data_IF_928999926299
#
_entry.id   IF_928999926299
#
_cell.length_a   1.000
_cell.length_b   1.000
_cell.length_c   1.000
_cell.angle_alpha   90.00
_cell.angle_beta   90.00
_cell.angle_gamma   90.00
#
_symmetry.space_group_name_H-M   'P 1'
#
loop_
_entity.id
_entity.type
_entity.pdbx_description
1 polymer ?
#
# COMPACT_ATOMS: atom_id res chain seq x y z
N UNK A 1 14.36 -14.11 6.77
CA UNK A 1 12.84 -14.64 6.76
C UNK A 1 11.98 -14.32 5.49
N UNK A 2 11.63 -14.95 5.02
CA UNK A 2 10.67 -14.81 4.01
C UNK A 2 9.18 -14.24 4.37
N UNK A 3 8.52 -13.15 4.41
CA UNK A 3 7.43 -12.50 4.83
C UNK A 3 6.47 -13.01 3.62
N UNK A 4 5.14 -14.06 4.37
CA UNK A 4 3.93 -14.02 2.65
C UNK A 4 3.37 -13.13 2.96
N UNK A 5 2.92 -12.23 2.15
CA UNK A 5 2.37 -11.05 1.99
C UNK A 5 1.10 -11.85 1.30
N UNK A 6 -0.73 -11.76 2.40
CA UNK A 6 -1.54 -11.93 1.67
C UNK A 6 -2.20 -10.75 1.43
N UNK A 7 -2.85 -10.66 0.45
CA UNK A 7 -4.00 -9.69 0.10
C UNK A 7 -5.51 -10.31 0.19
N UNK A 8 -6.17 -9.22 1.07
CA UNK A 8 -7.67 -9.68 0.86
C UNK A 8 -8.91 -8.90 1.68
N UNK A 9 -9.82 -8.85 1.37
CA UNK A 9 -10.55 -8.11 1.71
C UNK A 9 -11.42 -8.47 3.17
N UNK A 10 -11.02 -7.49 3.99
CA UNK A 10 -11.64 -7.47 5.67
C UNK A 10 -13.32 -7.63 5.96
N UNK A 11 -14.21 -8.11 6.17
CA UNK A 11 -15.42 -7.94 6.14
C UNK A 11 -16.36 -8.50 7.70
N UNK A 12 -17.31 -8.61 7.89
CA UNK A 12 -18.13 -8.88 8.81
C UNK A 12 -18.63 -10.52 8.08
N UNK A 13 -18.79 -10.60 7.26
CA UNK A 13 -19.31 -12.04 6.50
C UNK A 13 -17.82 -12.36 6.03
N UNK A 14 -16.82 -12.21 6.24
CA UNK A 14 -15.38 -12.90 5.97
C UNK A 14 -14.48 -12.25 7.01
N UNK A 15 -14.58 -12.88 8.64
CA UNK A 15 -13.47 -12.32 9.44
C UNK A 15 -12.78 -12.79 8.95
N UNK A 16 -11.28 -12.29 9.05
CA UNK A 16 -9.92 -12.37 9.02
C UNK A 16 -9.57 -13.33 10.37
N UNK A 17 -8.94 -14.79 10.24
CA UNK A 17 -8.84 -15.53 11.08
C UNK A 17 -7.29 -15.10 11.60
N UNK A 18 -7.24 -14.84 13.19
CA UNK A 18 -5.26 -14.46 13.31
C UNK A 18 -5.23 -15.89 14.16
N UNK A 19 -3.85 -15.56 13.99
CA UNK A 19 -3.09 -17.16 14.24
C UNK A 19 -2.03 -16.71 15.43
N UNK A 20 -2.35 -18.02 16.54
CA UNK A 20 -1.46 -17.61 17.83
C UNK A 20 0.14 -17.19 17.45
N UNK A 21 0.32 -16.00 18.17
CA UNK A 21 1.55 -15.47 17.90
C UNK A 21 2.62 -15.83 18.97
N UNK A 22 3.90 -16.24 18.80
CA UNK A 22 4.85 -15.90 20.24
C UNK A 22 5.81 -14.74 19.76
N UNK A 23 6.84 -14.48 20.90
CA UNK A 23 7.81 -13.43 20.80
C UNK A 23 9.10 -13.73 19.68
N UNK A 24 9.25 -14.31 18.85
CA UNK A 24 9.67 -14.62 18.24
C UNK A 24 8.76 -15.26 16.50
N UNK A 25 7.76 -15.46 17.00
CA UNK A 25 7.09 -16.12 15.54
C UNK A 25 5.40 -14.93 15.58
N UNK A 26 5.49 -13.80 15.28
CA UNK A 26 4.25 -12.96 15.07
C UNK A 26 3.65 -12.75 13.60
N UNK A 27 2.72 -12.77 13.64
CA UNK A 27 1.81 -12.04 12.33
C UNK A 27 2.10 -10.55 12.43
N UNK A 28 2.54 -9.74 11.07
CA UNK A 28 2.15 -8.30 10.80
C UNK A 28 1.13 -8.24 9.77
N UNK A 29 -0.51 -7.57 9.82
CA UNK A 29 -0.85 -6.89 9.30
C UNK A 29 -1.25 -5.64 9.05
N UNK A 30 -1.55 -5.53 8.04
CA UNK A 30 -1.51 -4.12 7.84
C UNK A 30 -3.10 -3.99 6.56
N UNK A 31 -3.85 -2.84 7.15
CA UNK A 31 -4.99 -2.82 6.90
C UNK A 31 -5.35 -1.56 6.25
N UNK A 32 -5.71 -1.43 5.07
CA UNK A 32 -6.11 -0.26 4.16
C UNK A 32 -7.11 -0.40 3.64
N UNK A 33 -7.91 1.51 3.95
CA UNK A 33 -8.89 1.77 3.54
C UNK A 33 -9.31 1.02 1.76
N UNK A 34 -10.53 0.65 2.01
CA UNK A 34 -10.89 0.73 0.59
C UNK A 34 -11.60 1.81 0.27
N UNK A 35 -11.27 2.47 -0.98
CA UNK A 35 -11.66 3.61 -1.18
C UNK A 35 -12.99 3.90 -2.38
N UNK A 36 -13.39 4.51 -2.67
CA UNK A 36 -15.15 4.61 -3.43
C UNK A 36 -15.05 4.14 -4.61
N UNK A 37 -13.48 3.96 -5.18
CA UNK A 37 -13.77 2.94 -6.40
C UNK A 37 -13.50 2.27 -6.30
N UNK A 38 -13.24 1.44 -5.04
CA UNK A 38 -12.57 -0.08 -5.18
C UNK A 38 -11.33 -0.65 -4.73
N UNK A 39 -10.22 0.48 -4.90
CA UNK A 39 -8.71 0.72 -5.01
C UNK A 39 -8.58 0.57 -3.59
N UNK A 40 -7.08 0.41 -3.11
CA UNK A 40 -7.14 0.30 -2.22
C UNK A 40 -5.04 0.65 -1.84
N UNK A 41 -4.37 1.42 -1.52
CA UNK A 41 -3.14 2.19 -0.88
C UNK A 41 -2.68 1.43 0.40
N UNK A 42 -1.76 0.04 -0.13
CA UNK A 42 -1.03 -0.99 1.05
C UNK A 42 0.33 0.03 1.17
N UNK A 43 0.93 0.86 0.68
CA UNK A 43 2.20 1.67 0.59
C UNK A 43 3.42 0.71 -0.32
N UNK A 44 4.39 1.15 0.65
CA UNK A 44 5.33 0.36 0.54
C UNK A 44 5.70 -0.97 0.68
N UNK A 45 5.58 -1.85 0.15
CA UNK A 45 5.59 -3.59 -0.27
C UNK A 45 6.41 -4.15 0.75
N UNK A 46 7.63 -3.06 0.36
CA UNK A 46 8.79 -3.96 1.23
C UNK A 46 9.32 -3.42 2.57
N UNK A 47 8.75 -2.29 3.07
CA UNK A 47 8.64 -2.09 4.03
C UNK A 47 7.35 -2.66 5.56
N UNK A 48 8.42 -2.96 6.79
CA UNK A 48 7.29 -3.29 7.97
C UNK A 48 5.87 -1.55 8.03
N UNK A 49 6.10 -0.57 8.33
CA UNK A 49 5.09 0.08 7.96
C UNK A 49 4.91 1.21 6.34
N UNK A 50 3.78 0.27 5.82
CA UNK A 50 4.01 0.84 4.37
C UNK A 50 3.43 1.68 4.33
N UNK A 51 2.27 2.42 4.86
CA UNK A 51 1.87 4.11 5.16
C UNK A 51 2.07 4.98 5.77
N UNK A 52 3.01 5.94 5.93
CA UNK A 52 3.08 6.89 7.00
C UNK A 52 2.92 8.62 6.63
N UNK A 53 2.14 8.93 7.04
CA UNK A 53 2.33 11.09 6.86
C UNK A 53 3.51 11.40 6.80
N UNK A 54 4.62 10.83 7.09
CA UNK A 54 6.15 11.66 6.99
C UNK A 54 5.99 11.20 5.46
N UNK A 55 5.38 10.34 4.63
CA UNK A 55 5.97 9.75 3.63
C UNK A 55 4.40 9.77 2.02
N UNK A 56 3.66 9.85 2.91
CA UNK A 56 2.28 9.78 2.25
C UNK A 56 1.18 11.34 2.09
N UNK A 57 2.08 12.29 1.28
CA UNK A 57 0.89 13.57 1.64
C UNK A 57 -0.54 13.69 0.96
N UNK A 58 -0.86 12.82 0.31
CA UNK A 58 -2.35 13.35 -0.24
C UNK A 58 -2.24 11.82 -0.87
N UNK A 59 -3.88 11.12 -0.87
CA UNK A 59 -4.07 9.91 -1.71
C UNK A 59 -5.83 10.77 -2.22
N UNK A 60 -5.72 11.21 -3.75
CA UNK A 60 -7.24 11.35 -3.94
C UNK A 60 -7.41 10.31 -5.12
N UNK A 61 -8.71 10.14 -4.98
CA UNK A 61 -9.65 9.01 -5.73
C UNK A 61 -10.34 9.67 -6.41
N UNK A 62 -9.81 8.90 -7.90
CA UNK A 62 -10.74 9.24 -9.37
C UNK A 62 -11.92 8.33 -9.14
N UNK A 63 -13.25 8.61 -9.99
CA UNK A 63 -14.20 6.91 -10.49
C UNK A 63 -13.06 5.70 -10.77
N UNK A 64 -12.16 6.08 -11.40
CA UNK A 64 -11.52 4.86 -12.02
C UNK A 64 -9.86 4.51 -11.30
N UNK A 65 -9.22 5.50 -10.78
CA UNK A 65 -7.90 5.57 -10.10
C UNK A 65 -7.83 5.93 -8.73
N UNK A 66 -6.53 6.04 -8.67
CA UNK A 66 -6.18 6.11 -7.04
C UNK A 66 -4.64 7.15 -7.49
N UNK A 67 -4.25 8.40 -7.20
CA UNK A 67 -3.58 9.26 -7.01
C UNK A 67 -2.91 9.21 -5.92
N UNK A 68 -1.18 8.97 -5.38
CA UNK A 68 -0.82 9.51 -4.16
C UNK A 68 0.56 9.89 -4.53
N UNK A 69 0.34 11.04 -3.66
CA UNK A 69 1.88 12.02 -3.77
C UNK A 69 2.68 11.32 -2.32
N UNK A 70 3.55 10.96 -3.03
CA UNK A 70 4.86 10.27 -2.07
C UNK A 70 5.57 11.24 -1.72
N UNK A 71 6.67 11.77 -0.84
CA UNK A 71 8.13 12.18 -0.82
C UNK A 71 9.09 11.13 -0.34
N UNK A 72 10.15 11.71 -0.52
CA UNK A 72 11.52 10.53 -0.07
C UNK A 72 12.53 11.97 -0.60
N UNK A 73 13.70 10.87 -0.29
CA UNK A 73 15.20 11.48 -0.88
C UNK A 73 15.28 11.18 -2.18
N UNK A 74 15.99 12.53 -2.75
CA UNK A 74 16.21 12.38 -3.96
C UNK A 74 16.69 11.05 -4.71
N UNK A 75 16.68 10.53 -5.74
CA UNK A 75 17.22 9.50 -6.02
C UNK A 75 16.39 8.23 -5.13
N UNK A 76 16.36 8.09 -4.32
CA UNK A 76 15.52 6.84 -3.79
C UNK A 76 14.35 6.60 -4.76
N UNK A 77 14.48 5.05 -4.63
CA UNK A 77 13.86 4.00 -5.49
C UNK A 77 12.67 3.68 -4.80
N UNK A 78 11.53 3.91 -4.96
CA UNK A 78 10.19 3.31 -4.16
C UNK A 78 9.48 2.73 -4.80
N UNK A 79 8.57 1.45 -4.10
CA UNK A 79 7.64 0.66 -5.04
C UNK A 79 6.53 0.35 -3.79
N UNK A 80 5.29 1.28 -4.66
CA UNK A 80 4.48 1.33 -3.98
C UNK A 80 3.64 0.16 -4.29
N UNK A 81 2.57 -0.24 -3.99
CA UNK A 81 1.65 -1.38 -3.78
C UNK A 81 -0.05 -0.63 -3.52
N UNK A 82 -1.00 -1.13 -4.62
CA UNK A 82 -2.48 -0.94 -4.67
C UNK A 82 -3.24 -2.25 -4.93
N UNK A 83 -4.09 -2.00 -3.94
CA UNK A 83 -5.21 -3.15 -4.62
C UNK A 83 -6.02 -3.10 -5.72
N UNK A 84 -6.57 -3.80 -6.97
CA UNK A 84 -7.27 -3.11 -7.58
C UNK A 84 -8.70 -3.66 -7.20
N UNK A 85 -9.99 -2.87 -7.77
CA UNK A 85 -11.09 -2.84 -6.97
C UNK A 85 -11.46 -5.06 -7.53
N UNK A 86 -10.81 -5.81 -8.04
CA UNK A 86 -10.48 -7.07 -8.20
C UNK A 86 -9.85 -7.80 -6.90
N UNK A 87 -9.47 -7.36 -6.39
CA UNK A 87 -8.43 -7.44 -5.29
C UNK A 87 -7.09 -8.23 -6.15
N UNK A 88 -6.24 -7.73 -7.08
CA UNK A 88 -4.92 -7.92 -7.59
C UNK A 88 -4.04 -6.96 -6.68
N UNK A 89 -2.85 -7.21 -6.15
CA UNK A 89 -2.09 -6.43 -5.82
C UNK A 89 -1.28 -5.72 -7.01
N UNK A 90 -1.25 -4.96 -7.31
CA UNK A 90 -0.43 -4.21 -8.44
C UNK A 90 0.99 -3.46 -7.85
N UNK A 91 1.87 -3.13 -8.13
CA UNK A 91 3.06 -2.48 -8.02
C UNK A 91 3.38 -1.70 -8.96
N UNK A 92 3.77 -0.31 -8.34
CA UNK A 92 4.14 0.97 -9.01
C UNK A 92 5.47 1.71 -8.73
N UNK A 93 7.13 1.04 -8.98
CA UNK A 93 8.21 1.56 -9.09
C UNK A 93 8.54 3.08 -9.67
N UNK A 94 9.19 3.66 -8.51
CA UNK A 94 9.51 4.68 -9.43
C UNK A 94 10.53 5.86 -8.65
N UNK A 95 11.81 6.56 -9.22
CA UNK A 95 12.35 7.06 -8.63
C UNK A 95 12.41 8.71 -8.22
N UNK A 96 12.51 8.99 -6.54
CA UNK A 96 11.87 10.61 -6.44
C UNK A 96 13.04 11.23 -6.78
N UNK A 97 12.35 12.36 -7.64
CA UNK A 97 12.56 13.45 -8.40
C UNK A 97 13.47 14.43 -7.62
N UNK A 98 14.15 15.80 -7.72
CA UNK A 98 14.89 16.24 -7.33
C UNK A 98 14.18 17.34 -6.26
N UNK A 99 12.92 17.19 -6.66
CA UNK A 99 11.75 18.11 -5.97
C UNK A 99 11.29 17.49 -4.75
N UNK A 100 11.61 16.10 -4.31
CA UNK A 100 11.49 15.12 -3.24
C UNK A 100 10.04 14.72 -2.88
N UNK A 101 9.26 14.91 -4.07
CA UNK A 101 8.12 14.56 -4.41
C UNK A 101 7.68 13.73 -5.71
N UNK A 102 6.60 13.07 -5.68
CA UNK A 102 6.58 11.93 -7.11
C UNK A 102 4.92 11.57 -6.65
N UNK A 103 4.28 11.60 -7.58
CA UNK A 103 2.96 11.15 -8.12
C UNK A 103 2.60 10.00 -8.77
N UNK A 104 2.02 8.94 -8.21
CA UNK A 104 1.80 7.84 -8.48
C UNK A 104 0.07 7.61 -9.21
N UNK A 105 -0.16 7.34 -10.06
CA UNK A 105 -1.31 7.01 -10.68
C UNK A 105 -1.59 5.19 -11.16
N UNK A 106 -2.98 4.74 -10.72
CA UNK A 106 -2.54 3.07 -11.10
C UNK A 106 -3.33 3.33 -12.31
N UNK A 107 -3.62 4.26 -13.17
CA UNK A 107 -4.03 4.70 -14.52
C UNK A 107 -2.51 4.75 -15.26
N UNK A 108 -2.23 3.85 -16.33
CA UNK A 108 -1.40 4.20 -17.50
C UNK A 108 -1.42 4.93 -18.40
#
# INVERSE_FOLDING_TARGET
VRAKQYVGVLSADQPMTLHKSGKDNFQVLSLSPIESNGWSLVGEVNKWVGVTQARYLEVTTTPTSILVEVTGVKGENVTVGFVSPEGELMTHSCIVPTEGVMKLTTQG
#
